data_IF_963074719911
#
_entry.id   IF_963074719911
#
_cell.length_a   1.000
_cell.length_b   1.000
_cell.length_c   1.000
_cell.angle_alpha   90.00
_cell.angle_beta   90.00
_cell.angle_gamma   90.00
#
_symmetry.space_group_name_H-M   'P 1'
#
loop_
_entity.id
_entity.type
_entity.pdbx_description
1 polymer ?
#
# COMPACT_ATOMS: atom_id res chain seq x y z
N UNK A 1 6.54 14.83 -2.87
CA UNK A 1 5.81 13.78 -3.31
C UNK A 1 4.57 14.24 -2.70
N UNK A 2 3.65 14.33 -3.45
CA UNK A 2 2.00 14.12 -2.83
C UNK A 2 1.71 12.65 -2.01
N UNK A 3 1.71 12.99 -0.57
CA UNK A 3 2.02 11.68 0.24
C UNK A 3 0.24 11.10 0.61
N UNK A 4 -0.51 11.80 0.38
CA UNK A 4 -2.04 11.51 -0.26
C UNK A 4 -2.51 10.79 -1.14
N UNK A 5 -1.83 11.02 -2.42
CA UNK A 5 -2.75 10.56 -3.36
C UNK A 5 -2.40 9.08 -3.75
N UNK A 6 -3.67 8.87 -4.54
CA UNK A 6 -3.66 7.51 -4.60
C UNK A 6 -2.22 6.51 -4.96
N UNK A 7 -1.74 4.93 -4.61
CA UNK A 7 -0.70 5.00 -5.50
C UNK A 7 -0.57 4.09 -6.63
N UNK A 8 -1.73 3.86 -6.98
CA UNK A 8 -2.25 2.82 -7.55
C UNK A 8 -3.15 4.01 -8.74
N UNK A 9 -3.41 3.37 -10.33
CA UNK A 9 -3.54 4.48 -11.18
C UNK A 9 -3.30 6.27 -11.03
N UNK A 10 -4.32 7.01 -11.49
CA UNK A 10 -3.94 8.76 -11.75
C UNK A 10 -3.03 9.25 -10.78
N UNK A 11 -2.75 8.41 -9.71
CA UNK A 11 -1.79 9.21 -8.50
C UNK A 11 -0.42 9.15 -8.76
N UNK A 12 0.29 8.23 -7.62
CA UNK A 12 1.82 8.22 -7.93
C UNK A 12 1.84 6.94 -9.02
N UNK A 13 1.25 6.39 -10.11
CA UNK A 13 1.03 5.93 -10.99
C UNK A 13 1.99 4.33 -10.96
N UNK A 14 1.76 3.84 -9.34
CA UNK A 14 2.35 2.50 -9.51
C UNK A 14 1.42 1.31 -9.91
N UNK A 15 2.34 0.43 -10.62
CA UNK A 15 1.14 -0.54 -11.73
C UNK A 15 1.42 -1.79 -10.80
N UNK A 16 0.40 -2.79 -11.36
CA UNK A 16 0.34 -4.19 -10.91
C UNK A 16 1.07 -4.87 -10.71
N UNK A 17 2.37 -4.76 -10.99
CA UNK A 17 3.88 -5.30 -10.57
C UNK A 17 4.20 -4.74 -9.35
N UNK A 18 4.09 -3.17 -9.07
CA UNK A 18 4.52 -2.10 -8.19
C UNK A 18 3.99 -2.66 -6.63
N UNK A 19 2.83 -3.04 -6.98
CA UNK A 19 1.70 -3.50 -6.22
C UNK A 19 1.94 -4.49 -5.09
N UNK A 20 2.34 -5.65 -6.15
CA UNK A 20 2.85 -7.07 -5.36
C UNK A 20 3.99 -7.03 -4.68
N UNK A 21 4.90 -6.12 -5.39
CA UNK A 21 6.64 -6.37 -4.41
C UNK A 21 6.51 -5.10 -3.46
N UNK A 22 5.32 -4.10 -3.87
CA UNK A 22 5.42 -3.19 -2.11
C UNK A 22 4.36 -4.18 -1.33
N UNK A 23 3.56 -5.16 -1.89
CA UNK A 23 2.95 -5.56 -0.77
C UNK A 23 3.72 -7.20 0.49
N UNK A 24 4.44 -7.50 -1.09
CA UNK A 24 5.49 -8.62 0.14
C UNK A 24 6.69 -8.24 0.30
N UNK A 25 6.89 -6.48 0.32
CA UNK A 25 7.94 -5.91 1.28
C UNK A 25 7.57 -5.63 2.66
N UNK A 26 6.23 -4.99 2.38
CA UNK A 26 5.45 -4.66 4.02
C UNK A 26 5.54 -6.11 4.33
N UNK A 27 5.06 -7.06 3.48
CA UNK A 27 4.54 -8.16 4.88
C UNK A 27 6.08 -8.48 4.91
N UNK A 28 7.17 -8.67 4.69
CA UNK A 28 8.89 -9.42 4.64
C UNK A 28 9.16 -8.60 6.29
N UNK A 29 8.73 -7.37 5.69
CA UNK A 29 9.97 -6.64 7.06
C UNK A 29 8.91 -5.66 8.31
N UNK A 30 7.58 -5.67 7.63
CA UNK A 30 6.80 -5.35 9.47
C UNK A 30 5.80 -6.92 9.57
N UNK A 31 6.21 -8.20 9.15
CA UNK A 31 5.48 -9.64 9.71
C UNK A 31 3.54 -8.94 9.58
N UNK A 32 3.49 -8.27 8.51
CA UNK A 32 1.96 -8.25 7.93
C UNK A 32 1.29 -8.69 7.43
N UNK A 33 0.08 -9.71 7.54
CA UNK A 33 -1.03 -10.54 7.04
C UNK A 33 -1.64 -9.76 6.13
N UNK A 34 -0.97 -9.83 4.38
CA UNK A 34 -1.99 -8.98 3.44
C UNK A 34 -3.39 -10.04 2.82
N UNK A 35 -4.53 -9.34 3.64
CA UNK A 35 -5.72 -10.46 3.21
C UNK A 35 -6.28 -8.98 2.45
N UNK A 36 -5.89 -9.15 1.04
CA UNK A 36 -6.38 -9.17 -0.51
C UNK A 36 -7.74 -8.31 -0.59
N UNK A 37 -8.55 -9.07 0.14
CA UNK A 37 -10.04 -8.91 0.34
C UNK A 37 -10.91 -8.10 1.62
N UNK A 38 -10.06 -7.63 1.96
CA UNK A 38 -10.41 -6.77 3.48
C UNK A 38 -10.59 -5.16 2.82
N UNK A 39 -11.65 -4.57 2.98
CA UNK A 39 -11.92 -3.04 2.54
C UNK A 39 -10.83 -2.24 3.61
N UNK A 40 -10.56 -2.82 4.55
CA UNK A 40 -10.01 -1.97 5.49
C UNK A 40 -8.10 -1.87 4.81
N UNK A 41 -7.61 -2.93 4.52
CA UNK A 41 -6.64 -3.33 3.33
C UNK A 41 -6.36 -2.40 2.45
N UNK A 42 -7.60 -2.61 1.58
CA UNK A 42 -7.34 -1.20 0.72
C UNK A 42 -7.45 -0.03 1.36
N UNK A 43 -7.91 0.47 2.40
CA UNK A 43 -7.65 1.85 2.89
C UNK A 43 -6.11 2.02 3.44
N UNK A 44 -5.75 0.97 3.86
CA UNK A 44 -4.01 1.25 4.28
C UNK A 44 -3.11 1.39 3.48
N UNK A 45 -3.53 0.45 1.86
CA UNK A 45 -2.67 0.79 0.69
C UNK A 45 -2.89 1.52 -0.34
N UNK A 46 -4.15 2.84 0.46
CA UNK A 46 -4.34 4.00 -0.55
C UNK A 46 -3.14 5.12 -1.22
N UNK A 47 -2.66 5.05 -0.15
CA UNK A 47 -1.69 6.26 -0.30
C UNK A 47 -0.12 6.12 0.83
N UNK A 48 0.56 6.91 0.61
CA UNK A 48 2.37 7.13 1.45
C UNK A 48 2.06 6.92 2.75
N UNK A 49 1.28 8.05 3.19
CA UNK A 49 0.78 8.20 4.36
C UNK A 49 -0.31 6.92 4.97
N UNK A 50 -1.47 7.01 4.55
CA UNK A 50 -2.18 5.74 5.33
C UNK A 50 -1.28 4.25 5.43
N UNK A 51 -0.31 4.30 4.31
CA UNK A 51 0.48 3.35 4.40
C UNK A 51 1.69 3.10 5.63
N UNK A 52 2.07 4.44 5.66
CA UNK A 52 3.21 4.74 7.20
C UNK A 52 2.42 4.62 8.24
N UNK A 53 1.31 5.27 7.86
CA UNK A 53 0.20 5.18 9.73
C UNK A 53 -0.11 3.55 10.08
N UNK A 54 0.00 2.69 8.61
CA UNK A 54 -0.36 0.87 9.43
C UNK A 54 0.66 0.50 10.27
N UNK A 55 1.61 0.77 9.62
CA UNK A 55 3.11 0.35 9.96
C UNK A 55 4.09 1.08 10.97
N UNK A 56 3.61 2.08 11.64
CA UNK A 56 4.03 3.04 12.41
C UNK A 56 4.01 2.01 13.63
#
# INVERSE_FOLDING_TARGET
>A
IETDAPLFGDGLGLDSIDALELGLAVKNEYGVVLSAESEEMRQHFFSVATLASFIA
#
